data_IF_547958866891
#
_entry.id   IF_547958866891
#
_cell.length_a   1.000
_cell.length_b   1.000
_cell.length_c   1.000
_cell.angle_alpha   90.00
_cell.angle_beta   90.00
_cell.angle_gamma   90.00
#
_symmetry.space_group_name_H-M   'P 1'
#
loop_
_entity.id
_entity.type
_entity.pdbx_description
1 polymer ?
#
# COMPACT_ATOMS: atom_id res chain seq x y z
N UNK A 1 -4.15 -70.27 -4.03
CA UNK A 1 -2.62 -70.00 -4.07
C UNK A 1 -2.29 -68.36 -3.73
N UNK A 2 -2.13 -68.18 -2.29
CA UNK A 2 -1.53 -66.82 -1.34
C UNK A 2 -0.11 -66.17 -2.35
N UNK A 3 -0.41 -65.26 -2.72
CA UNK A 3 0.77 -63.72 -3.17
C UNK A 3 0.33 -62.47 -2.45
N UNK A 4 1.72 -62.62 -1.61
CA UNK A 4 2.19 -61.77 -0.63
C UNK A 4 2.70 -60.41 -0.99
N UNK A 5 2.38 -59.15 -1.30
CA UNK A 5 3.35 -58.09 -2.09
C UNK A 5 2.94 -57.09 -0.84
N UNK A 6 3.80 -56.68 0.05
CA UNK A 6 4.85 -56.05 -0.04
C UNK A 6 4.42 -54.08 0.14
N UNK A 7 4.67 -53.81 1.03
CA UNK A 7 4.21 -52.00 1.58
C UNK A 7 5.37 -51.58 0.84
N UNK A 8 5.73 -50.32 0.32
CA UNK A 8 6.30 -49.80 0.06
C UNK A 8 6.69 -48.29 1.01
N UNK A 9 7.38 -48.24 1.75
CA UNK A 9 7.57 -47.33 2.52
C UNK A 9 7.57 -46.30 2.84
N UNK A 10 7.56 -45.18 4.13
CA UNK A 10 7.30 -43.63 4.01
C UNK A 10 8.26 -42.75 3.61
N UNK A 11 8.77 -42.06 2.38
CA UNK A 11 9.63 -41.54 1.89
C UNK A 11 9.62 -39.90 2.49
N UNK A 12 10.16 -39.58 3.79
CA UNK A 12 10.32 -38.21 4.33
C UNK A 12 10.42 -37.19 2.94
N UNK A 13 9.48 -36.12 2.90
CA UNK A 13 9.51 -34.86 1.97
C UNK A 13 9.97 -34.17 2.63
N UNK A 14 11.09 -33.58 2.37
CA UNK A 14 11.78 -32.09 3.30
C UNK A 14 11.04 -30.97 2.88
N UNK A 15 11.09 -31.04 4.00
CA UNK A 15 10.39 -29.40 4.66
C UNK A 15 10.81 -28.28 3.85
N UNK A 16 10.41 -27.76 2.31
CA UNK A 16 10.41 -26.20 1.91
C UNK A 16 10.15 -25.24 2.61
N UNK A 17 11.55 -24.75 2.79
CA UNK A 17 11.88 -23.43 4.04
C UNK A 17 10.96 -22.46 3.06
N UNK A 18 10.07 -21.64 3.83
CA UNK A 18 8.88 -20.41 3.60
C UNK A 18 10.25 -19.59 3.16
N UNK A 19 9.60 -18.75 1.72
CA UNK A 19 10.36 -17.44 1.80
C UNK A 19 10.41 -16.28 2.76
N UNK A 20 10.99 -15.95 3.05
CA UNK A 20 11.08 -14.48 4.18
C UNK A 20 10.96 -13.62 3.17
N UNK A 21 9.53 -12.83 3.73
CA UNK A 21 8.93 -11.87 3.03
C UNK A 21 10.07 -10.78 2.69
N UNK A 22 10.70 -10.50 1.99
CA UNK A 22 11.47 -9.66 1.60
C UNK A 22 11.00 -8.20 1.89
N UNK A 23 11.55 -7.24 2.72
CA UNK A 23 10.85 -6.14 2.86
C UNK A 23 10.67 -5.40 2.00
N UNK A 24 9.39 -4.62 1.36
CA UNK A 24 9.37 -3.16 0.17
C UNK A 24 10.66 -2.76 0.17
N UNK A 25 11.48 -3.06 -0.96
CA UNK A 25 12.67 -1.68 -1.24
C UNK A 25 11.65 -0.60 -1.56
N UNK A 26 11.98 0.66 -0.74
CA UNK A 26 11.38 1.78 -1.14
C UNK A 26 11.84 2.14 -2.30
N UNK A 27 10.63 2.44 -3.26
CA UNK A 27 11.53 2.49 -5.05
C UNK A 27 11.28 3.89 -4.65
N UNK A 28 12.65 4.05 -5.45
CA UNK A 28 13.30 5.40 -5.74
C UNK A 28 12.22 6.33 -6.32
N UNK A 29 12.13 7.98 -6.12
CA UNK A 29 11.22 8.93 -5.89
C UNK A 29 10.61 8.82 -7.32
N UNK A 30 9.32 7.90 -7.84
CA UNK A 30 8.76 7.72 -8.93
C UNK A 30 8.18 9.41 -9.27
N UNK A 31 8.63 9.37 -10.22
CA UNK A 31 8.19 11.24 -11.17
C UNK A 31 7.29 10.34 -11.92
N UNK A 32 6.37 10.96 -12.21
CA UNK A 32 4.99 10.65 -13.17
C UNK A 32 5.65 11.14 -14.75
N UNK A 33 5.02 10.25 -16.04
CA UNK A 33 5.37 10.37 -17.07
C UNK A 33 5.53 12.30 -17.48
N UNK A 34 5.01 13.25 -16.54
CA UNK A 34 5.41 14.29 -16.88
C UNK A 34 6.48 14.95 -16.34
N UNK A 35 6.87 14.02 -15.22
CA UNK A 35 8.70 14.63 -15.01
C UNK A 35 8.28 15.50 -13.52
N UNK A 36 7.21 15.72 -13.24
CA UNK A 36 7.01 16.95 -12.26
C UNK A 36 6.35 16.19 -11.25
N UNK A 37 7.51 16.59 -9.91
CA UNK A 37 7.25 15.68 -8.60
C UNK A 37 6.17 17.04 -7.94
N UNK A 38 5.95 18.03 -7.78
CA UNK A 38 5.60 18.65 -7.56
C UNK A 38 4.09 19.64 -7.83
N UNK A 39 3.56 19.23 -8.73
CA UNK A 39 2.64 19.26 -9.57
C UNK A 39 1.56 19.17 -8.62
N UNK A 40 0.38 19.59 -7.94
CA UNK A 40 -0.99 19.05 -7.69
C UNK A 40 -1.68 18.68 -8.48
N UNK A 41 -2.10 19.67 -9.47
CA UNK A 41 -3.04 19.03 -10.11
C UNK A 41 -2.65 17.55 -10.57
N UNK A 42 -1.52 17.27 -11.13
CA UNK A 42 -0.64 15.76 -11.67
C UNK A 42 -1.19 14.78 -10.54
N UNK A 43 -0.53 14.83 -9.24
CA UNK A 43 -1.13 14.09 -8.07
C UNK A 43 -2.52 13.95 -8.34
N UNK A 44 -3.61 14.90 -8.13
CA UNK A 44 -4.81 14.50 -8.07
C UNK A 44 -5.27 13.70 -9.38
N UNK A 45 -5.00 14.07 -10.32
CA UNK A 45 -5.04 13.31 -11.68
C UNK A 45 -4.75 11.77 -11.54
N UNK A 46 -3.54 11.56 -10.95
CA UNK A 46 -2.65 10.40 -10.42
C UNK A 46 -3.67 9.51 -9.43
N UNK A 47 -3.86 10.45 -8.62
CA UNK A 47 -4.73 9.48 -7.60
C UNK A 47 -6.50 8.85 -8.19
N UNK A 48 -6.86 9.57 -8.85
CA UNK A 48 -7.94 9.96 -9.52
C UNK A 48 -7.54 8.95 -10.30
N UNK A 49 -6.87 8.36 -11.31
CA UNK A 49 -7.12 7.74 -12.09
C UNK A 49 -6.19 5.81 -11.83
N UNK A 50 -5.83 5.97 -10.53
CA UNK A 50 -5.79 5.07 -9.50
C UNK A 50 -6.35 4.38 -8.62
N UNK A 51 -7.71 5.51 -8.52
CA UNK A 51 -9.27 5.14 -8.05
C UNK A 51 -8.97 5.16 -6.30
N UNK A 52 -7.70 5.21 -5.94
CA UNK A 52 -7.49 5.62 -4.06
C UNK A 52 -7.55 6.94 -3.77
N UNK A 53 -8.36 8.02 -4.96
CA UNK A 53 -8.81 9.48 -4.17
C UNK A 53 -9.82 8.98 -3.13
N UNK A 54 -9.52 10.16 -2.25
CA UNK A 54 -10.42 10.09 -1.11
C UNK A 54 -12.13 11.00 -1.32
N UNK A 55 -13.10 10.60 -1.15
CA UNK A 55 -14.13 10.98 -1.15
C UNK A 55 -14.39 12.32 -0.12
N UNK A 56 -15.13 13.32 -0.56
CA UNK A 56 -14.96 14.61 0.13
C UNK A 56 -16.13 14.24 1.52
N UNK A 57 -16.59 13.11 1.90
CA UNK A 57 -16.90 12.87 3.44
C UNK A 57 -15.90 12.36 4.55
N UNK A 58 -14.69 11.58 3.89
CA UNK A 58 -13.61 10.88 4.57
C UNK A 58 -12.41 12.00 4.70
N UNK A 59 -12.64 13.21 5.20
CA UNK A 59 -11.37 14.36 5.63
C UNK A 59 -10.63 13.52 6.58
N UNK A 60 -9.53 14.24 6.27
CA UNK A 60 -8.61 13.65 7.44
C UNK A 60 -8.65 15.12 8.40
N UNK A 61 -9.07 15.99 8.45
CA UNK A 61 -9.11 17.33 9.53
C UNK A 61 -10.33 17.27 9.66
N UNK A 62 -10.40 17.66 10.84
CA UNK A 62 -11.73 17.01 12.03
C UNK A 62 -12.18 19.05 11.86
N UNK A 63 -13.52 18.97 12.37
CA UNK A 63 -14.06 20.09 12.24
C UNK A 63 -13.22 21.19 13.18
N UNK A 64 -12.91 20.43 14.54
CA UNK A 64 -12.20 21.48 15.41
C UNK A 64 -10.71 21.83 14.84
N UNK A 65 -10.01 21.35 13.82
CA UNK A 65 -8.68 21.36 13.55
C UNK A 65 -9.21 22.69 12.29
N UNK A 66 -10.29 22.79 11.58
CA UNK A 66 -10.98 23.93 10.81
C UNK A 66 -10.81 25.08 11.18
N UNK A 67 -11.45 25.08 12.53
CA UNK A 67 -12.01 26.23 13.58
C UNK A 67 -10.56 26.92 14.12
N UNK A 68 -9.59 25.40 14.55
CA UNK A 68 -8.03 26.19 14.58
C UNK A 68 -7.51 26.74 13.64
N UNK A 69 -7.29 26.41 12.58
CA UNK A 69 -6.90 27.08 10.92
C UNK A 69 -7.33 28.08 10.89
N UNK A 70 -8.44 28.89 11.33
CA UNK A 70 -9.28 29.79 10.58
C UNK A 70 -8.74 31.27 11.54
N UNK A 71 -9.31 30.39 13.43
CA UNK A 71 -8.79 31.65 14.19
C UNK A 71 -7.38 32.19 14.11
N UNK A 72 -6.13 30.90 13.83
CA UNK A 72 -4.91 31.73 13.32
C UNK A 72 -4.74 32.01 12.18
N UNK A 73 -5.48 32.43 11.26
CA UNK A 73 -5.38 33.27 9.89
C UNK A 73 -5.82 34.89 10.18
N UNK A 74 -7.07 34.91 10.69
CA UNK A 74 -7.50 35.96 11.10
C UNK A 74 -6.54 36.70 12.26
N UNK A 75 -5.94 36.41 13.08
CA UNK A 75 -5.08 37.01 13.87
C UNK A 75 -4.03 37.49 13.34
N UNK A 76 -3.51 37.21 12.17
CA UNK A 76 -1.87 37.23 11.27
C UNK A 76 -2.41 38.85 10.32
N UNK A 77 -3.96 39.43 10.33
CA UNK A 77 -4.12 40.81 9.88
C UNK A 77 -3.84 41.64 10.72
#
# INVERSE_FOLDING_TARGET
>A
MATAKKAPAKKTAPKKAAPKKAAAKKSGGKKNKLGVKNSLANNINAHKKKGDSKPKKKSSVSKKNYDDMEHNWEDKK
#
